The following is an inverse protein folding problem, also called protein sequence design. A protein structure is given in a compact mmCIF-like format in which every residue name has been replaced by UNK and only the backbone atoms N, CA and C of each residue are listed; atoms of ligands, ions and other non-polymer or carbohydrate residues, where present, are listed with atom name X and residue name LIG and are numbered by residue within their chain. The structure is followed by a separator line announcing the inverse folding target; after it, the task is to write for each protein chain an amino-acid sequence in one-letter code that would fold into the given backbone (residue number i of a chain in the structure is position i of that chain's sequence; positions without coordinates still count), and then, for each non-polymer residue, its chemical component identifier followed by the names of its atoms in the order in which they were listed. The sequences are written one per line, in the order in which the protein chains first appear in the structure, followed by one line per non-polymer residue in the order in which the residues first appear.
data_IF_681979510375
#
_entry.id   IF_681979510375
#
_cell.length_a   1.000
_cell.length_b   1.000
_cell.length_c   1.000
_cell.angle_alpha   90.00
_cell.angle_beta   90.00
_cell.angle_gamma   90.00
#
_symmetry.space_group_name_H-M   'P 1'
#
loop_
_entity.id
_entity.type
_entity.pdbx_description
1 polymer ?
#
# COMPACT_ATOMS: atom_id res chain seq x y z
N UNK A 1 -21.58 0.96 -13.00
CA UNK A 1 -20.40 0.85 -12.38
C UNK A 1 -19.17 1.11 -12.82
N UNK A 2 -18.47 1.78 -11.80
CA UNK A 2 -16.94 2.39 -12.36
C UNK A 2 -15.80 1.20 -12.98
N UNK A 3 -15.68 1.57 -13.71
CA UNK A 3 -14.07 0.79 -14.21
C UNK A 3 -12.94 1.37 -14.16
N UNK A 4 -12.29 0.28 -13.76
CA UNK A 4 -11.31 1.25 -13.74
C UNK A 4 -9.57 0.67 -14.54
N UNK A 5 -8.76 1.56 -15.20
CA UNK A 5 -7.76 1.42 -15.86
C UNK A 5 -6.00 1.23 -14.60
N UNK A 6 -5.83 0.39 -14.92
CA UNK A 6 -4.72 -0.03 -14.14
C UNK A 6 -3.46 -0.44 -14.98
N UNK A 7 -2.25 -0.36 -13.99
CA UNK A 7 -1.20 -0.32 -15.29
C UNK A 7 -0.73 -1.51 -15.21
N UNK A 8 -0.94 -2.73 -13.86
CA UNK A 8 -0.66 -4.19 -14.40
C UNK A 8 -2.10 -5.16 -13.97
N UNK A 9 -2.44 -5.86 -14.15
CA UNK A 9 -3.48 -6.92 -13.84
C UNK A 9 -3.30 -6.72 -12.56
N UNK A 10 -2.33 -7.20 -11.99
CA UNK A 10 -2.30 -7.38 -10.32
C UNK A 10 -3.00 -6.11 -9.62
N UNK A 11 -2.60 -4.64 -9.99
CA UNK A 11 -3.03 -3.66 -9.54
C UNK A 11 -4.77 -3.63 -10.00
N UNK A 12 -5.05 -4.12 -11.08
CA UNK A 12 -6.43 -3.59 -11.29
C UNK A 12 -7.21 -4.84 -10.47
N UNK A 13 -6.91 -6.36 -10.14
CA UNK A 13 -7.41 -7.43 -8.92
C UNK A 13 -7.09 -6.37 -7.89
N UNK A 14 -6.71 -5.55 -7.54
CA UNK A 14 -6.23 -5.19 -5.99
C UNK A 14 -7.30 -4.00 -5.82
N UNK A 15 -7.41 -3.65 -6.82
CA UNK A 15 -8.43 -2.27 -6.20
C UNK A 15 -9.73 -2.89 -7.00
N UNK A 16 -10.27 -3.95 -7.50
CA UNK A 16 -11.33 -4.60 -7.66
C UNK A 16 -11.95 -4.97 -6.26
N UNK A 17 -10.60 -6.12 -5.64
CA UNK A 17 -10.82 -6.63 -5.00
C UNK A 17 -11.31 -5.51 -3.10
N UNK A 18 -10.83 -4.34 -3.12
CA UNK A 18 -10.75 -3.17 -2.32
C UNK A 18 -12.33 -2.90 -2.58
N UNK A 19 -12.45 -2.88 -3.46
CA UNK A 19 -14.39 -2.18 -4.23
C UNK A 19 -15.30 -3.64 -3.67
N UNK A 20 -14.91 -4.85 -3.72
CA UNK A 20 -15.78 -5.79 -3.57
C UNK A 20 -16.12 -5.70 -1.99
N UNK A 21 -14.83 -5.60 -1.17
CA UNK A 21 -15.12 -5.30 0.34
C UNK A 21 -15.24 -3.99 0.89
N UNK A 22 -15.83 -3.49 0.01
CA UNK A 22 -16.68 -1.78 0.40
C UNK A 22 -15.99 -0.70 -0.01
N UNK A 23 -15.12 -0.57 -0.47
CA UNK A 23 -13.57 0.53 -0.62
C UNK A 23 -13.12 0.51 -2.43
N UNK A 24 -14.11 1.94 -2.76
CA UNK A 24 -14.53 1.99 -3.57
C UNK A 24 -13.25 3.51 -4.33
N UNK A 25 -12.26 3.09 -4.87
CA UNK A 25 -11.37 4.25 -5.36
C UNK A 25 -11.86 4.83 -6.40
N UNK A 26 -12.11 6.27 -6.25
CA UNK A 26 -12.79 7.01 -7.61
C UNK A 26 -12.07 8.45 -8.10
N UNK A 27 -10.78 7.86 -7.93
CA UNK A 27 -9.78 8.59 -8.63
C UNK A 27 -8.75 9.55 -7.56
N UNK A 28 -8.31 10.88 -8.03
CA UNK A 28 -7.53 11.61 -7.37
C UNK A 28 -7.68 13.10 -7.92
N UNK A 29 -7.90 13.95 -6.59
CA UNK A 29 -8.10 15.11 -7.50
C UNK A 29 -6.97 15.51 -7.94
N UNK A 30 -7.17 17.56 -7.81
CA UNK A 30 -6.53 18.78 -8.34
C UNK A 30 -5.19 18.61 -7.68
N UNK A 31 -5.62 18.35 -6.24
CA UNK A 31 -4.33 18.40 -5.22
C UNK A 31 -3.34 17.32 -4.47
N UNK A 32 -4.05 16.26 -5.80
CA UNK A 32 -3.26 14.86 -5.05
C UNK A 32 -3.93 14.18 -3.93
N UNK A 33 -4.82 14.66 -3.81
CA UNK A 33 -5.84 13.37 -3.08
C UNK A 33 -6.54 12.44 -3.26
N UNK A 34 -6.04 11.15 -2.84
CA UNK A 34 -7.18 9.90 -3.34
C UNK A 34 -8.54 10.07 -2.45
N UNK A 35 -9.60 10.14 -3.64
CA UNK A 35 -10.89 9.72 -2.81
C UNK A 35 -11.09 8.51 -3.27
N UNK A 36 -12.08 8.02 -1.54
CA UNK A 36 -12.28 6.32 -1.53
C UNK A 36 -13.30 6.26 -0.82
N UNK A 37 -14.45 6.14 -1.40
CA UNK A 37 -16.20 5.76 -1.14
C UNK A 37 -15.58 4.55 0.07
N UNK A 38 -15.80 4.92 1.03
CA UNK A 38 -16.17 3.93 2.22
C UNK A 38 -17.57 3.03 2.22
N UNK A 39 -18.00 2.48 1.63
CA UNK A 39 -19.38 2.24 1.52
C UNK A 39 -20.23 1.29 2.65
N UNK A 40 -18.93 0.97 3.66
CA UNK A 40 -19.72 0.53 5.44
C UNK A 40 -19.90 1.78 5.70
N UNK A 41 -19.03 2.51 6.14
CA UNK A 41 -18.94 3.79 7.06
C UNK A 41 -20.54 4.84 6.23
N UNK A 42 -20.26 4.80 5.13
CA UNK A 42 -21.17 5.62 4.34
C UNK A 42 -20.48 7.00 4.47
N UNK A 43 -19.05 6.92 4.20
CA UNK A 43 -18.31 8.50 4.04
C UNK A 43 -17.45 8.23 3.00
N UNK A 44 -16.74 9.44 2.47
CA UNK A 44 -15.72 9.84 1.70
C UNK A 44 -14.66 9.86 2.44
N UNK A 45 -13.40 9.18 1.82
CA UNK A 45 -12.16 9.37 2.71
C UNK A 45 -11.29 10.06 1.46
N UNK A 46 -10.67 10.46 1.92
CA UNK A 46 -9.24 11.51 1.82
C UNK A 46 -8.39 11.40 1.98
N UNK A 47 -7.13 10.90 1.20
CA UNK A 47 -5.59 10.00 1.46
C UNK A 47 -5.02 11.10 0.61
N UNK A 48 -4.03 12.28 1.50
CA UNK A 48 -3.36 13.20 0.67
C UNK A 48 -1.72 12.33 0.36
N UNK A 49 -1.50 12.24 -1.09
CA UNK A 49 -0.66 11.47 -1.82
C UNK A 49 0.59 12.06 -1.83
N UNK A 50 1.91 11.86 -1.06
CA UNK A 50 2.83 12.77 -0.57
C UNK A 50 4.15 12.19 -1.62
N UNK A 51 4.47 10.92 -1.53
CA UNK A 51 5.22 10.18 -2.17
C UNK A 51 4.60 8.94 -3.86
N UNK A 52 5.63 8.48 -4.29
CA UNK A 52 5.28 7.31 -4.58
C UNK A 52 6.93 7.02 -5.15
N UNK A 53 7.24 5.51 -4.42
CA UNK A 53 8.52 4.83 -4.76
C UNK A 53 8.03 3.55 -5.99
N UNK A 54 8.40 3.92 -7.27
CA UNK A 54 8.21 2.89 -8.37
C UNK A 54 8.19 1.57 -8.03
N UNK A 55 8.09 0.51 -8.22
CA UNK A 55 8.60 -0.66 -8.40
C UNK A 55 9.48 -0.93 -9.77
N UNK A 56 10.34 -1.19 -9.39
CA UNK A 56 11.53 -2.08 -10.21
C UNK A 56 11.80 -3.38 -9.63
N UNK A 57 12.57 -4.30 -10.80
CA UNK A 57 13.15 -5.07 -10.52
C UNK A 57 14.15 -5.69 -9.52
N UNK A 58 15.05 -4.72 -9.21
CA UNK A 58 15.71 -4.57 -7.96
C UNK A 58 15.01 -4.78 -6.52
N UNK A 59 14.20 -3.49 -6.85
CA UNK A 59 13.48 -3.29 -5.17
C UNK A 59 12.53 -4.35 -4.96
N UNK A 60 11.56 -4.93 -5.96
CA UNK A 60 10.72 -5.64 -5.96
C UNK A 60 9.57 -5.82 -4.92
N UNK A 61 9.01 -4.24 -5.07
CA UNK A 61 8.24 -3.64 -3.83
C UNK A 61 7.72 -2.00 -4.48
N UNK A 62 6.94 -1.99 -3.89
CA UNK A 62 6.15 -0.36 -4.43
C UNK A 62 5.49 -0.15 -3.77
N UNK A 63 6.40 1.00 -3.32
CA UNK A 63 5.70 2.20 -1.77
C UNK A 63 4.68 2.79 -2.30
N UNK A 64 3.97 3.84 -1.69
CA UNK A 64 3.24 5.22 -1.51
C UNK A 64 3.17 5.70 0.06
N UNK A 65 3.35 6.89 0.37
CA UNK A 65 3.54 7.57 1.35
C UNK A 65 2.04 8.61 1.40
N UNK A 66 1.23 8.58 2.07
CA UNK A 66 -0.06 9.17 2.01
C UNK A 66 -0.18 9.80 3.84
N UNK A 67 -1.20 11.21 3.68
CA UNK A 67 -1.31 11.12 4.56
C UNK A 67 -3.05 10.99 4.76
N UNK A 68 -3.45 10.03 5.66
CA UNK A 68 -4.89 9.72 5.89
C UNK A 68 -5.57 10.59 6.61
N UNK A 69 -6.84 10.58 6.49
CA UNK A 69 -8.38 11.46 7.10
C UNK A 69 -8.30 11.96 8.69
N UNK A 70 -7.00 11.41 9.16
CA UNK A 70 -6.95 11.66 11.00
C UNK A 70 -5.56 12.68 10.45
N UNK A 71 -4.73 13.07 9.68
CA UNK A 71 -3.75 13.46 9.93
C UNK A 71 -2.55 12.60 9.70
N UNK A 72 -2.57 11.41 9.98
CA UNK A 72 -1.28 10.68 10.46
C UNK A 72 -0.25 10.14 8.63
N UNK A 73 0.63 10.73 8.73
CA UNK A 73 1.84 10.16 7.70
C UNK A 73 1.80 8.18 8.17
N UNK A 74 1.68 7.69 6.85
CA UNK A 74 1.11 6.34 6.26
C UNK A 74 2.39 5.99 5.18
N UNK A 75 3.45 4.99 5.76
CA UNK A 75 3.85 4.82 4.34
C UNK A 75 3.42 2.91 3.90
N UNK A 76 3.08 2.99 2.98
CA UNK A 76 2.05 1.60 2.62
C UNK A 76 2.81 0.69 1.36
N UNK A 77 3.46 -0.80 1.74
CA UNK A 77 4.21 -1.17 0.90
C UNK A 77 3.68 -2.41 0.31
N UNK A 78 4.01 -3.17 -1.09
CA UNK A 78 3.30 -4.07 -1.52
C UNK A 78 4.47 -4.42 -2.17
N UNK A 79 4.67 -6.11 -2.30
CA UNK A 79 5.85 -6.42 -2.71
C UNK A 79 5.71 -8.19 -2.67
N UNK A 80 7.09 -8.88 -2.86
CA UNK A 80 7.08 -10.09 -2.92
C UNK A 80 7.33 -10.48 -1.37
N UNK A 81 6.77 -11.75 -0.73
CA UNK A 81 7.05 -11.72 0.38
C UNK A 81 8.59 -11.75 0.84
N UNK A 82 9.40 -12.35 0.39
CA UNK A 82 10.87 -12.29 1.26
C UNK A 82 11.03 -11.30 1.37
N UNK A 83 10.75 -10.25 0.06
CA UNK A 83 11.13 -8.53 0.43
C UNK A 83 10.94 -8.08 1.58
N UNK A 84 9.52 -8.17 1.76
CA UNK A 84 8.28 -7.17 2.69
C UNK A 84 9.13 -8.19 4.17
N UNK A 85 9.07 -9.63 4.18
CA UNK A 85 9.27 -9.82 5.03
C UNK A 85 10.50 -9.14 6.02
N UNK A 86 11.55 -9.17 4.83
CA UNK A 86 13.12 -8.83 5.54
C UNK A 86 13.00 -7.41 6.29
N UNK A 87 11.80 -6.60 5.97
CA UNK A 87 11.49 -5.26 6.51
C UNK A 87 10.27 -4.75 7.29
N UNK A 88 9.71 -6.43 7.72
CA UNK A 88 9.06 -5.82 8.81
C UNK A 88 9.62 -5.69 10.57
N UNK A 89 9.17 -5.04 11.34
CA UNK A 89 9.36 -4.78 12.78
C UNK A 89 9.74 -5.88 13.69
N UNK A 90 10.21 -5.86 14.33
CA UNK A 90 10.43 -7.08 15.09
C UNK A 90 9.62 -7.39 15.98
N UNK A 91 7.87 -6.87 16.08
CA UNK A 91 6.98 -6.91 16.49
C UNK A 91 5.81 -7.87 15.72
N UNK A 92 6.23 -7.15 14.39
CA UNK A 92 5.57 -7.91 13.39
C UNK A 92 5.89 -9.16 12.52
N UNK A 93 7.43 -9.12 13.43
CA UNK A 93 8.16 -10.65 13.26
C UNK A 93 7.93 -11.85 14.30
N UNK A 94 7.80 -11.45 15.10
CA UNK A 94 6.95 -12.49 16.53
C UNK A 94 6.09 -12.15 16.68
N UNK A 95 5.06 -11.91 15.84
CA UNK A 95 3.32 -11.89 16.16
C UNK A 95 2.92 -13.63 15.17
N UNK A 96 1.54 -13.76 15.73
CA UNK A 96 0.75 -14.60 15.07
C UNK A 96 0.49 -14.22 13.87
N UNK A 97 0.22 -13.08 13.58
CA UNK A 97 -0.02 -13.00 12.36
C UNK A 97 0.56 -13.40 11.14
N UNK A 98 2.39 -12.80 11.02
CA UNK A 98 3.05 -13.00 9.86
C UNK A 98 2.88 -14.70 9.57
N UNK A 99 2.92 -15.71 10.48
CA UNK A 99 3.00 -17.08 10.95
C UNK A 99 1.42 -17.37 9.85
N UNK A 100 0.58 -16.95 10.50
CA UNK A 100 -0.56 -17.36 9.52
C UNK A 100 -0.79 -16.69 8.74
N UNK A 101 -0.36 -15.61 7.87
CA UNK A 101 0.01 -14.70 6.68
C UNK A 101 0.69 -16.00 5.38
N UNK A 102 1.60 -16.27 6.34
CA UNK A 102 2.99 -17.09 5.12
C UNK A 102 2.08 -18.27 5.19
N UNK A 103 1.10 -18.79 5.77
CA UNK A 103 0.68 -20.13 6.07
C UNK A 103 -0.60 -20.27 4.58
N UNK A 104 -1.03 -18.59 5.11
CA UNK A 104 -1.96 -18.64 3.32
C UNK A 104 -1.73 -18.45 2.36
N UNK A 105 -0.22 -17.70 2.43
CA UNK A 105 0.79 -17.47 1.11
C UNK A 105 0.89 -18.79 0.25
N UNK A 106 1.41 -19.90 0.87
CA UNK A 106 1.82 -20.70 0.50
C UNK A 106 1.13 -21.95 0.00
N UNK A 107 -0.25 -21.97 0.87
CA UNK A 107 -1.32 -22.22 0.46
C UNK A 107 -1.72 -21.93 -1.18
N UNK A 108 -1.96 -20.61 -1.23
CA UNK A 108 -2.16 -20.10 -2.27
C UNK A 108 -1.31 -20.40 -3.73
N UNK A 109 0.16 -20.21 -3.06
CA UNK A 109 0.75 -20.43 -4.01
C UNK A 109 0.97 -21.82 -4.61
N UNK A 110 0.45 -23.07 -3.90
CA UNK A 110 0.24 -24.41 -3.73
C UNK A 110 -0.79 -24.49 -5.33
N UNK A 111 -1.59 -23.93 -5.13
CA UNK A 111 -2.78 -23.29 -6.43
C UNK A 111 -2.10 -22.78 -7.50
N UNK A 112 -1.04 -22.28 -7.66
CA UNK A 112 -0.70 -21.68 -8.83
C UNK A 112 -1.28 -19.76 -8.69
N UNK A 113 -1.70 -19.48 -7.81
CA UNK A 113 -2.25 -18.00 -7.54
C UNK A 113 -0.94 -17.16 -7.29
N UNK A 114 -1.02 -16.27 -7.73
CA UNK A 114 0.04 -15.29 -7.55
C UNK A 114 -0.16 -14.23 -6.46
N UNK A 115 0.36 -13.78 -5.31
CA UNK A 115 0.45 -13.58 -4.25
C UNK A 115 1.80 -12.36 -3.99
N UNK A 116 1.11 -11.84 -3.18
CA UNK A 116 1.94 -10.03 -2.84
C UNK A 116 1.97 -10.24 -1.33
N UNK A 117 2.69 -9.57 -0.53
CA UNK A 117 2.71 -9.32 1.02
C UNK A 117 2.48 -7.14 0.93
N UNK A 118 1.73 -7.05 1.71
CA UNK A 118 1.04 -5.68 2.06
C UNK A 118 1.48 -5.57 3.80
N UNK A 119 2.26 -4.11 3.91
CA UNK A 119 2.66 -3.96 4.79
C UNK A 119 2.65 -2.45 4.78
N UNK A 120 2.75 -1.77 6.18
CA UNK A 120 2.65 -0.86 6.19
C UNK A 120 3.14 0.17 7.66
N UNK A 121 3.32 1.40 8.00
CA UNK A 121 4.28 2.11 9.14
C UNK A 121 3.63 2.70 9.29
N UNK A 122 3.48 3.87 10.25
CA UNK A 122 2.92 4.90 10.75
C UNK A 122 4.91 5.85 10.95
N UNK A 123 4.55 6.77 9.97
CA UNK A 123 5.85 7.77 10.25
C UNK A 123 5.52 9.11 10.77
N UNK A 124 6.34 9.43 11.72
CA UNK A 124 5.91 10.83 12.00
C UNK A 124 6.39 12.23 11.32
N UNK A 125 6.17 13.10 11.35
CA UNK A 125 6.20 14.07 11.07
C UNK A 125 7.72 14.53 10.56
N UNK A 126 8.71 14.71 11.59
CA UNK A 126 9.70 14.84 11.66
C UNK A 126 10.68 14.02 10.92
N UNK A 127 10.35 12.32 11.20
CA UNK A 127 11.30 11.41 10.09
C UNK A 127 10.87 11.83 8.37
N UNK A 128 9.74 11.59 8.03
CA UNK A 128 9.30 12.27 7.15
C UNK A 128 9.58 13.36 6.30
N UNK A 129 10.04 14.26 7.02
CA UNK A 129 10.42 15.72 6.77
C UNK A 129 11.78 15.69 6.06
N UNK A 130 12.65 15.00 6.93
CA UNK A 130 13.87 14.24 6.92
C UNK A 130 14.30 13.55 5.91
N UNK A 131 13.46 12.85 5.80
CA UNK A 131 13.49 11.67 4.51
C UNK A 131 13.00 12.26 3.44
N UNK A 132 12.01 12.95 3.18
CA UNK A 132 11.40 13.61 2.49
C UNK A 132 12.31 15.02 1.36
N UNK A 133 13.45 15.47 2.47
CA UNK A 133 14.41 16.18 2.00
C UNK A 133 15.30 15.73 0.95
N UNK A 134 16.03 14.35 1.46
CA UNK A 134 16.63 13.87 0.92
C UNK A 134 16.65 12.91 0.00
N UNK A 135 14.94 12.45 -0.55
CA UNK A 135 14.81 11.97 -1.30
C UNK A 135 14.65 12.94 -2.86
N UNK A 136 14.10 14.32 -2.15
CA UNK A 136 13.30 14.99 -3.08
C UNK A 136 15.35 15.58 -3.64
N UNK A 137 16.13 15.67 -3.11
CA UNK A 137 17.86 16.10 -3.06
C UNK A 137 18.57 15.07 -4.00
N UNK A 138 17.69 13.82 -3.82
CA UNK A 138 18.08 12.66 -4.95
C UNK A 138 17.27 12.54 -6.47
N UNK A 139 16.33 13.23 -6.17
CA UNK A 139 15.84 13.30 -8.14
C UNK A 139 16.47 14.57 -8.47
N UNK A 140 17.58 15.18 -8.50
CA UNK A 140 18.16 16.31 -8.49
C UNK A 140 19.08 15.71 -9.48
#
# INVERSE_FOLDING_TARGET
MRKYNAASPDELALVNAAKQFGYEFQGIDEEDNMLIQDHINKQLLQFKLLNVCEFNSTRKRMSVIVRDPSGKIILMCKGADSVIMERLSQRSRNGDVLSKTQDYVDEYAEEGLRTLFLAERVIDEEEYERWNAEAQAAKL
#
